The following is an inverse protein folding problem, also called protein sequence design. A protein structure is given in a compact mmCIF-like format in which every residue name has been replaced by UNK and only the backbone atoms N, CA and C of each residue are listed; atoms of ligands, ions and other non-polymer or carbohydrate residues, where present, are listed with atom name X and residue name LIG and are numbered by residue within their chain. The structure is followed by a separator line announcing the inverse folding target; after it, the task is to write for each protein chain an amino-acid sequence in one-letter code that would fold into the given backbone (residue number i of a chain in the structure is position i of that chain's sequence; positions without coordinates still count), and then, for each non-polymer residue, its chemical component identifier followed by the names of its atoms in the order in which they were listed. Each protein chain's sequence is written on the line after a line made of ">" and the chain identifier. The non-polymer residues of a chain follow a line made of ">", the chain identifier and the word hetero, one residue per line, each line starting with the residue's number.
data_IF_701547147995
#
_entry.id   IF_701547147995
#
_cell.length_a   1.000
_cell.length_b   1.000
_cell.length_c   1.000
_cell.angle_alpha   90.00
_cell.angle_beta   90.00
_cell.angle_gamma   90.00
#
_symmetry.space_group_name_H-M   'P 1'
#
loop_
_entity.id
_entity.type
_entity.pdbx_description
1 polymer ?
#
# COMPACT_ATOMS: atom_id res chain seq x y z
N UNK A 1 13.67 -18.78 -2.97
CA UNK A 1 13.74 -18.98 -4.56
C UNK A 1 13.52 -17.84 -5.15
N UNK A 2 12.48 -16.65 -5.23
CA UNK A 2 12.27 -15.85 -5.93
C UNK A 2 13.22 -14.70 -6.14
N UNK A 3 13.86 -14.20 -5.21
CA UNK A 3 14.65 -13.37 -5.30
C UNK A 3 16.50 -13.77 -6.18
N UNK A 4 16.26 -15.55 -6.32
CA UNK A 4 17.58 -15.65 -7.00
C UNK A 4 16.85 -15.80 -8.66
N UNK A 5 16.10 -16.12 -9.58
CA UNK A 5 15.94 -15.89 -10.63
C UNK A 5 15.07 -14.42 -11.09
N UNK A 6 15.07 -13.50 -10.49
CA UNK A 6 14.83 -12.16 -10.08
C UNK A 6 16.88 -11.66 -10.74
N UNK A 7 17.34 -11.95 -9.51
CA UNK A 7 19.34 -12.21 -9.71
C UNK A 7 19.28 -12.72 -11.34
N UNK A 8 19.29 -13.31 -11.25
CA UNK A 8 19.59 -14.31 -12.69
C UNK A 8 19.23 -13.77 -13.91
N UNK A 9 17.72 -13.30 -14.08
CA UNK A 9 17.02 -12.17 -15.13
C UNK A 9 17.85 -11.03 -15.54
N UNK A 10 18.27 -10.53 -13.99
CA UNK A 10 18.68 -9.30 -14.63
C UNK A 10 20.16 -9.13 -14.79
N UNK A 11 21.34 -10.49 -14.42
CA UNK A 11 22.60 -10.64 -14.75
C UNK A 11 22.09 -10.97 -16.47
N UNK A 12 21.37 -11.72 -16.66
CA UNK A 12 20.96 -12.18 -18.43
C UNK A 12 20.83 -10.66 -19.26
N UNK A 13 20.01 -10.13 -18.69
CA UNK A 13 19.64 -8.72 -19.21
C UNK A 13 20.51 -7.53 -19.54
N UNK A 14 21.31 -7.68 -18.29
CA UNK A 14 22.07 -6.25 -18.21
C UNK A 14 23.61 -6.51 -18.23
N UNK A 15 24.62 -8.04 -17.95
CA UNK A 15 25.63 -8.62 -18.11
C UNK A 15 26.45 -7.82 -16.84
N UNK A 16 27.24 -7.38 -17.34
CA UNK A 16 28.37 -6.22 -15.94
C UNK A 16 27.64 -5.05 -15.68
N UNK A 17 26.79 -4.50 -16.06
CA UNK A 17 26.17 -3.44 -15.17
C UNK A 17 25.04 -3.88 -14.58
N UNK A 18 24.60 -5.37 -14.13
CA UNK A 18 22.92 -5.73 -13.29
C UNK A 18 23.36 -5.22 -12.10
N UNK A 19 24.58 -5.51 -11.19
CA UNK A 19 24.65 -4.97 -10.20
C UNK A 19 24.42 -3.36 -9.93
N UNK A 20 24.69 -2.53 -10.87
CA UNK A 20 24.95 -1.30 -10.99
C UNK A 20 23.21 -0.93 -11.08
N UNK A 21 22.59 -1.03 -11.81
CA UNK A 21 20.95 -1.45 -12.04
C UNK A 21 20.31 -1.60 -10.47
N UNK A 22 20.51 -2.90 -10.74
CA UNK A 22 20.41 -3.04 -9.28
C UNK A 22 20.41 -1.86 -7.94
N UNK A 23 21.51 -1.36 -8.08
CA UNK A 23 21.52 -0.51 -7.03
C UNK A 23 20.67 0.99 -7.46
N UNK A 24 20.19 1.51 -8.34
CA UNK A 24 19.79 2.33 -8.77
C UNK A 24 18.58 1.98 -8.50
N UNK A 25 17.68 0.86 -8.79
CA UNK A 25 16.61 0.22 -8.61
C UNK A 25 16.28 0.44 -7.21
N UNK A 26 17.14 0.27 -6.40
CA UNK A 26 17.17 -0.02 -4.54
C UNK A 26 16.79 0.79 -4.21
N UNK A 27 17.63 2.01 -4.68
CA UNK A 27 17.46 3.86 -4.42
C UNK A 27 16.36 4.22 -4.91
N UNK A 28 15.96 4.16 -6.13
CA UNK A 28 14.22 4.82 -6.48
C UNK A 28 13.55 3.55 -5.96
N UNK A 29 13.57 2.93 -5.37
CA UNK A 29 12.25 2.06 -4.52
C UNK A 29 12.27 2.86 -3.15
N UNK A 30 13.72 2.59 -2.73
CA UNK A 30 13.66 3.83 -1.13
C UNK A 30 13.05 5.07 -1.21
N UNK A 31 13.02 5.57 -2.34
CA UNK A 31 12.80 7.01 -2.55
C UNK A 31 10.92 7.17 -2.47
N UNK A 32 10.47 6.39 -3.04
CA UNK A 32 9.14 6.37 -3.41
C UNK A 32 8.71 6.37 -1.48
N UNK A 33 7.28 7.44 -1.74
CA UNK A 33 6.15 7.05 -0.26
C UNK A 33 5.73 6.37 -0.09
N UNK A 34 5.37 5.77 1.30
CA UNK A 34 5.28 4.97 1.99
C UNK A 34 3.49 4.56 1.53
N UNK A 35 3.10 6.07 1.92
CA UNK A 35 1.52 6.41 1.70
C UNK A 35 1.37 7.90 1.58
N UNK A 36 0.21 8.12 0.76
CA UNK A 36 -0.26 9.58 0.69
C UNK A 36 -1.50 9.42 1.30
N UNK A 37 -1.38 10.88 2.39
CA UNK A 37 -2.55 11.41 3.21
C UNK A 37 -2.91 12.35 2.14
N UNK A 38 -4.52 12.64 1.71
CA UNK A 38 -5.28 13.21 1.07
C UNK A 38 -6.49 13.73 2.09
N UNK A 39 -6.62 15.45 1.22
CA UNK A 39 -7.78 16.22 2.15
C UNK A 39 -9.49 14.74 2.02
N UNK A 40 -10.40 15.24 2.89
CA UNK A 40 -11.33 14.33 2.64
C UNK A 40 -11.10 12.81 3.42
N UNK A 41 -10.09 13.14 4.66
CA UNK A 41 -9.95 12.26 5.42
C UNK A 41 -9.56 10.79 4.49
N UNK A 42 -8.69 10.97 3.93
CA UNK A 42 -8.43 9.59 2.69
C UNK A 42 -7.21 9.55 3.13
N UNK A 43 -6.58 8.12 3.08
CA UNK A 43 -4.89 7.75 3.65
C UNK A 43 -5.05 6.47 2.43
N UNK A 44 -3.91 6.55 1.32
CA UNK A 44 -3.85 6.07 0.24
C UNK A 44 -2.19 5.01 0.70
N UNK A 45 -2.09 4.02 0.77
CA UNK A 45 -1.41 3.12 0.83
C UNK A 45 -0.75 1.47 0.45
N UNK A 46 0.29 0.69 0.52
CA UNK A 46 0.34 -0.49 -0.39
C UNK A 46 -0.31 -1.11 -0.10
N UNK A 47 -0.55 -1.87 1.46
CA UNK A 47 -1.64 -2.16 2.56
C UNK A 47 -2.01 -2.33 3.44
N UNK A 48 -2.29 -2.71 4.51
CA UNK A 48 -2.61 -2.65 5.86
C UNK A 48 -1.54 -3.46 6.84
N UNK A 49 -1.16 -2.63 8.26
CA UNK A 49 -0.21 -3.70 8.81
C UNK A 49 -1.45 -4.78 9.46
N UNK A 50 -0.91 -5.90 10.09
CA UNK A 50 -1.36 -6.56 10.72
C UNK A 50 -1.66 -6.38 12.22
N UNK A 51 -3.05 -6.80 13.00
CA UNK A 51 -2.83 -6.82 14.53
C UNK A 51 -2.97 -5.78 14.89
N UNK A 52 -2.53 -4.36 14.13
CA UNK A 52 -2.95 -3.21 15.02
C UNK A 52 -3.79 -2.96 15.97
N UNK A 53 -5.04 -3.56 15.84
CA UNK A 53 -6.11 -3.30 16.66
C UNK A 53 -5.47 -4.00 18.24
N UNK A 54 -4.63 -5.10 18.19
CA UNK A 54 -3.93 -5.55 19.26
C UNK A 54 -2.71 -4.93 20.14
N UNK A 55 -2.02 -4.74 18.61
CA UNK A 55 -0.03 -4.35 18.85
C UNK A 55 -0.01 -2.93 18.70
N UNK A 56 -1.06 -2.01 17.98
CA UNK A 56 -0.53 -1.02 17.55
C UNK A 56 0.62 -0.90 16.63
N UNK A 57 0.72 0.20 15.75
CA UNK A 57 1.33 0.42 14.65
C UNK A 57 2.02 1.94 14.79
N UNK A 58 3.62 1.48 15.01
CA UNK A 58 4.69 2.58 14.25
C UNK A 58 4.35 3.46 13.01
N UNK A 59 3.30 4.70 13.39
CA UNK A 59 3.53 5.48 12.38
C UNK A 59 4.42 6.54 12.55
N UNK A 60 5.21 6.63 13.17
CA UNK A 60 6.66 7.57 13.38
C UNK A 60 7.08 7.62 11.72
N UNK A 61 7.32 6.07 11.08
CA UNK A 61 8.12 5.83 9.80
C UNK A 61 7.49 6.62 8.55
N UNK A 62 6.22 7.54 8.85
CA UNK A 62 5.83 8.12 7.93
C UNK A 62 5.84 9.57 7.81
N UNK A 63 6.83 9.92 8.87
CA UNK A 63 7.72 11.50 8.97
C UNK A 63 8.75 11.51 9.46
N UNK A 64 9.93 10.16 9.67
CA UNK A 64 11.15 10.02 10.16
C UNK A 64 11.70 9.70 8.60
N UNK A 65 13.40 9.71 8.50
CA UNK A 65 13.96 8.64 7.82
C UNK A 65 13.99 7.37 8.02
N UNK A 66 13.64 6.37 6.93
CA UNK A 66 14.01 5.30 7.56
C UNK A 66 15.31 4.82 7.43
N UNK A 67 15.74 3.79 8.57
CA UNK A 67 16.46 2.50 8.71
C UNK A 67 16.20 1.56 7.64
N UNK A 68 17.54 1.04 8.04
CA UNK A 68 17.42 -0.70 7.45
C UNK A 68 16.66 -1.36 8.29
N UNK A 69 16.45 -1.57 9.40
CA UNK A 69 15.76 -2.11 10.00
C UNK A 69 14.15 -2.02 9.83
N UNK A 70 13.97 -0.99 9.86
CA UNK A 70 12.30 -0.48 9.19
C UNK A 70 11.70 -1.36 8.07
N UNK A 71 12.93 -2.06 7.48
CA UNK A 71 12.85 -2.60 5.79
C UNK A 71 12.96 -3.94 6.31
N UNK A 72 13.19 -4.51 7.17
CA UNK A 72 13.62 -6.09 7.49
C UNK A 72 12.17 -6.48 7.48
N UNK A 73 11.98 -8.05 7.52
CA UNK A 73 10.66 -8.72 7.64
C UNK A 73 10.26 -8.80 8.95
N UNK A 74 9.36 -8.06 8.95
CA UNK A 74 8.55 -7.99 10.43
C UNK A 74 8.64 -6.47 10.83
N UNK A 75 9.69 -6.09 9.65
CA UNK A 75 9.52 -4.17 10.71
C UNK A 75 8.43 -3.99 9.90
N UNK A 76 8.41 -2.46 10.46
CA UNK A 76 7.19 -1.94 10.26
C UNK A 76 7.08 -1.25 9.05
N UNK A 77 7.37 -1.10 7.59
CA UNK A 77 7.66 -0.75 6.37
C UNK A 77 6.88 -2.04 6.08
N UNK A 78 7.60 -3.35 6.26
CA UNK A 78 7.02 -4.67 6.02
C UNK A 78 6.47 -5.19 5.92
N UNK A 79 5.15 -4.50 7.43
CA UNK A 79 4.11 -4.67 7.65
C UNK A 79 2.78 -3.96 7.27
N UNK A 80 3.34 -2.87 6.63
CA UNK A 80 2.68 -1.88 5.89
C UNK A 80 2.23 -2.13 4.17
N UNK A 81 3.64 -3.15 3.87
CA UNK A 81 3.27 -3.83 2.17
C UNK A 81 3.10 -5.14 2.33
N UNK A 82 2.79 -6.04 3.56
CA UNK A 82 2.69 -7.03 3.27
C UNK A 82 1.34 -7.44 3.96
N UNK A 83 1.15 -6.70 4.68
CA UNK A 83 -0.18 -7.33 5.97
C UNK A 83 -1.39 -7.65 5.02
N UNK A 84 -2.51 -8.51 5.52
CA UNK A 84 -3.58 -8.93 4.49
C UNK A 84 -4.56 -9.19 5.79
N UNK A 85 -4.50 -8.41 7.02
CA UNK A 85 -5.04 -8.46 8.01
C UNK A 85 -6.72 -7.81 7.91
N UNK A 86 -7.70 -8.71 7.18
CA UNK A 86 -9.08 -7.73 6.35
C UNK A 86 -10.19 -7.36 8.01
N UNK A 87 -9.97 -8.04 8.82
CA UNK A 87 -10.63 -7.84 9.81
C UNK A 87 -11.25 -6.23 9.79
N UNK A 88 -12.34 -5.92 10.14
CA UNK A 88 -12.92 -4.30 10.90
C UNK A 88 -12.34 -3.74 11.85
N UNK A 89 -12.22 -4.48 13.04
CA UNK A 89 -11.43 -3.95 13.68
C UNK A 89 -9.78 -3.44 13.82
N UNK A 90 -8.57 -4.10 12.74
CA UNK A 90 -8.04 -3.69 12.21
C UNK A 90 -8.02 -2.78 11.44
N UNK A 91 -8.74 -2.41 10.50
CA UNK A 91 -8.85 -1.46 9.58
C UNK A 91 -9.17 -0.72 10.33
N UNK A 92 -10.05 -0.48 11.20
CA UNK A 92 -10.81 0.85 11.72
C UNK A 92 -8.99 1.47 13.12
N UNK A 93 -8.27 0.29 13.49
CA UNK A 93 -7.38 0.48 14.80
C UNK A 93 -6.28 1.59 13.56
N UNK A 94 -6.12 0.67 12.23
CA UNK A 94 -5.12 1.60 11.29
C UNK A 94 -5.57 3.05 11.11
N UNK A 95 -6.92 2.80 10.34
CA UNK A 95 -7.32 4.36 10.45
C UNK A 95 -7.27 5.52 11.15
N UNK A 96 -7.20 5.23 12.49
CA UNK A 96 -7.15 5.88 13.50
C UNK A 96 -6.18 6.42 13.79
N UNK A 97 -5.21 5.17 13.66
CA UNK A 97 -3.59 5.49 14.16
C UNK A 97 -3.11 6.80 12.91
N UNK A 98 -3.49 6.21 11.70
CA UNK A 98 -3.35 7.72 10.75
C UNK A 98 -4.07 9.26 11.06
N UNK A 99 -4.86 8.68 10.89
CA UNK A 99 -6.34 9.83 11.23
C UNK A 99 -6.91 9.78 9.81
N UNK A 100 -7.57 9.03 9.36
CA UNK A 100 -7.79 8.36 8.12
C UNK A 100 -9.47 8.06 8.52
N UNK A 101 -10.27 8.73 7.85
CA UNK A 101 -11.72 8.44 7.60
C UNK A 101 -11.69 6.65 6.81
N UNK A 102 -11.30 6.72 5.57
CA UNK A 102 -11.04 6.03 4.56
C UNK A 102 -9.88 5.48 4.29
N UNK A 103 -9.32 4.03 3.99
CA UNK A 103 -7.98 3.51 3.94
C UNK A 103 -8.61 3.37 2.46
N UNK A 104 -7.42 3.11 1.23
CA UNK A 104 -7.33 3.24 -0.26
C UNK A 104 -5.89 2.43 -0.19
N UNK A 105 -6.45 0.88 -0.44
CA UNK A 105 -4.94 0.09 -0.61
C UNK A 105 -5.11 -0.56 -2.22
N UNK A 106 -3.86 -1.14 -2.35
CA UNK A 106 -3.87 -2.30 -3.23
C UNK A 106 -3.42 -3.54 -2.87
N UNK A 107 -2.53 -4.23 -3.53
CA UNK A 107 -1.81 -5.44 -3.07
C UNK A 107 -3.04 -6.42 -3.39
N UNK A 108 -3.80 -6.68 -3.14
CA UNK A 108 -4.40 -7.94 -3.57
C UNK A 108 -5.28 -7.82 -4.70
N UNK A 109 -5.30 -8.97 -5.67
CA UNK A 109 -6.02 -9.29 -6.55
C UNK A 109 -7.44 -9.51 -6.26
N UNK A 110 -8.16 -8.23 -6.73
CA UNK A 110 -9.75 -8.36 -6.83
C UNK A 110 -10.21 -8.97 -8.36
N UNK A 111 -11.35 -10.25 -8.22
CA UNK A 111 -12.16 -10.34 -9.58
C UNK A 111 -13.09 -9.48 -10.18
N UNK A 112 -13.02 -8.53 -9.24
CA UNK A 112 -14.14 -7.30 -9.80
C UNK A 112 -13.32 -6.22 -10.24
N UNK A 113 -12.77 -6.34 -9.97
CA UNK A 113 -11.29 -5.22 -10.33
C UNK A 113 -11.24 -4.16 -8.55
N UNK A 114 -12.11 -4.18 -7.72
CA UNK A 114 -11.77 -3.71 -6.27
C UNK A 114 -12.42 -4.29 -5.32
N UNK A 115 -12.38 -4.38 -4.14
CA UNK A 115 -13.03 -5.17 -3.19
C UNK A 115 -13.34 -4.18 -1.62
N UNK A 116 -14.56 -4.52 -1.06
CA UNK A 116 -14.50 -3.58 0.00
C UNK A 116 -14.72 -4.37 1.15
N UNK A 117 -13.65 -4.91 2.16
CA UNK A 117 -13.72 -5.76 2.87
C UNK A 117 -14.42 -5.71 4.19
N UNK A 118 -14.37 -4.23 4.58
CA UNK A 118 -15.25 -3.43 5.99
C UNK A 118 -15.62 -2.35 5.80
N UNK A 119 -16.08 -1.00 6.56
CA UNK A 119 -16.66 -0.08 6.17
C UNK A 119 -15.40 1.02 6.19
N UNK A 120 -14.08 0.76 6.46
CA UNK A 120 -13.02 1.34 6.47
C UNK A 120 -12.15 1.77 5.54
N UNK A 121 -12.29 0.56 4.34
CA UNK A 121 -10.94 -0.42 3.41
C UNK A 121 -11.45 -0.46 1.89
N UNK A 122 -11.31 0.28 1.26
CA UNK A 122 -11.33 -0.46 0.09
C UNK A 122 -10.28 -0.65 -0.85
N UNK A 123 -9.72 -1.55 -1.21
CA UNK A 123 -8.75 -2.29 -1.87
C UNK A 123 -9.05 -2.41 -3.50
N UNK A 124 -8.30 -1.63 -4.34
CA UNK A 124 -8.19 -1.19 -5.93
C UNK A 124 -7.30 -2.10 -6.80
N UNK A 125 -7.66 -3.32 -7.49
CA UNK A 125 -6.79 -3.51 -8.48
C UNK A 125 -6.61 -3.64 -9.50
N UNK A 126 -5.34 -2.70 -10.30
CA UNK A 126 -5.41 -1.89 -11.57
C UNK A 126 -4.47 -3.18 -12.36
N UNK A 127 -4.03 -4.48 -11.92
CA UNK A 127 -3.25 -5.25 -12.08
C UNK A 127 -4.26 -6.39 -12.84
N UNK A 128 -4.94 -6.66 -12.63
CA UNK A 128 -6.52 -7.80 -12.95
C UNK A 128 -7.28 -7.48 -13.88
N UNK A 129 -7.75 -8.55 -14.69
CA UNK A 129 -8.79 -8.39 -15.62
C UNK A 129 -10.37 -8.59 -14.58
N UNK A 130 -11.24 -7.54 -14.72
CA UNK A 130 -11.20 -5.68 -14.93
C UNK A 130 -10.83 -5.40 -13.73
N UNK A 131 -9.69 -4.53 -14.46
CA UNK A 131 -8.98 -3.29 -13.49
C UNK A 131 -9.74 -1.97 -13.28
N UNK A 132 -9.44 -1.38 -12.34
CA UNK A 132 -10.39 -0.47 -11.74
C UNK A 132 -9.59 0.73 -11.25
N UNK A 133 -9.57 2.13 -11.25
CA UNK A 133 -9.16 2.81 -10.96
C UNK A 133 -9.97 4.24 -9.94
N UNK A 134 -10.10 5.35 -9.40
CA UNK A 134 -10.62 5.90 -8.47
C UNK A 134 -10.17 7.30 -8.76
N UNK A 135 -10.97 8.16 -9.64
CA UNK A 135 -11.01 10.00 -9.57
C UNK A 135 -11.50 10.87 -8.62
N UNK A 136 -11.09 11.53 -7.79
CA UNK A 136 -11.24 12.04 -6.57
C UNK A 136 -10.77 13.61 -6.96
N UNK A 137 -11.96 14.64 -6.51
CA UNK A 137 -11.33 16.02 -6.51
C UNK A 137 -11.15 15.94 -5.16
N UNK A 138 -9.47 16.82 -5.02
CA UNK A 138 -9.05 17.12 -4.14
C UNK A 138 -9.04 17.90 -3.21
N UNK A 139 -10.01 19.05 -3.35
CA UNK A 139 -10.86 20.10 -2.63
C UNK A 139 -11.97 19.64 -1.73
N UNK A 140 -12.20 18.39 -1.31
CA UNK A 140 -13.52 17.86 -0.63
C UNK A 140 -12.86 17.96 1.24
N UNK A 141 -13.36 18.35 1.82
CA UNK A 141 -13.69 18.10 3.01
C UNK A 141 -13.34 16.84 4.06
N UNK A 142 -14.83 15.72 3.97
CA UNK A 142 -14.74 14.46 4.16
C UNK A 142 -15.33 13.83 2.61
N UNK A 143 -14.64 12.20 3.06
CA UNK A 143 -15.58 11.48 2.13
C UNK A 143 -15.90 10.38 2.74
N UNK A 144 -17.11 9.61 2.56
CA UNK A 144 -17.61 8.29 2.66
C UNK A 144 -17.19 6.77 2.00
N UNK A 145 -16.96 5.61 2.19
CA UNK A 145 -16.66 4.78 1.56
C UNK A 145 -17.40 4.48 0.59
N UNK A 146 -18.79 4.66 0.92
CA UNK A 146 -19.96 4.52 -0.30
C UNK A 146 -19.94 5.14 -1.24
N UNK A 147 -19.40 6.38 -1.22
CA UNK A 147 -19.19 7.50 -1.70
C UNK A 147 -18.09 7.14 -2.87
N UNK A 148 -16.80 6.77 -2.29
CA UNK A 148 -16.12 6.45 -2.99
C UNK A 148 -16.15 5.14 -3.72
N UNK A 149 -16.92 4.33 -3.76
CA UNK A 149 -17.09 3.11 -4.06
C UNK A 149 -17.87 3.42 -5.31
N UNK A 150 -19.11 4.00 -5.06
CA UNK A 150 -19.96 4.47 -6.58
C UNK A 150 -19.00 5.51 -7.68
N UNK A 151 -18.37 5.78 -7.51
CA UNK A 151 -16.95 6.17 -8.28
C UNK A 151 -16.05 5.76 -8.82
N UNK A 152 -16.24 4.38 -8.34
CA UNK A 152 -14.48 3.70 -9.03
C UNK A 152 -15.34 3.02 -10.11
N UNK A 153 -14.31 2.92 -11.37
CA UNK A 153 -14.26 2.87 -12.79
C UNK A 153 -13.79 1.78 -13.62
N UNK A 154 -13.96 1.03 -14.50
CA UNK A 154 -13.41 0.15 -14.75
C UNK A 154 -12.34 0.60 -15.62
N UNK A 155 -10.97 0.35 -15.95
CA UNK A 155 -10.23 0.80 -16.98
C UNK A 155 -10.56 0.33 -18.67
#
# INVERSE_FOLDING_TARGET
>A
MLNLMFRMGMQYTYGASAEEVRRAMHGFIRSCPLAVRLPGGLFVCHSLPERTDARGFDVGIFQRTLDVADLHEHGPVFQLVWGRDYREENARAFARSVRARVLICGHEPCPEGYMVPNPHQIILDCCSEPACYLLLPIARDQWTQEELVSRIQKL
#
